data_IF_432071459616
#
_entry.id   IF_432071459616
#
_cell.length_a   1.000
_cell.length_b   1.000
_cell.length_c   1.000
_cell.angle_alpha   90.00
_cell.angle_beta   90.00
_cell.angle_gamma   90.00
#
_symmetry.space_group_name_H-M   'P 1'
#
loop_
_entity.id
_entity.type
_entity.pdbx_description
1 polymer ?
#
# COMPACT_ATOMS: atom_id res chain seq x y z
N UNK A 1 -17.81 -33.40 30.90
CA UNK A 1 -18.67 -31.66 31.30
C UNK A 1 -17.07 -30.92 31.12
N UNK A 2 -16.61 -31.14 30.09
CA UNK A 2 -15.22 -30.29 29.31
C UNK A 2 -15.54 -28.92 29.02
N UNK A 3 -14.73 -28.17 29.52
CA UNK A 3 -14.74 -26.75 28.68
C UNK A 3 -13.91 -26.21 27.83
N UNK A 4 -14.67 -25.28 26.84
CA UNK A 4 -14.57 -25.28 25.35
C UNK A 4 -14.04 -23.44 25.85
N UNK A 5 -12.79 -23.68 26.28
CA UNK A 5 -11.89 -22.17 26.02
C UNK A 5 -11.59 -21.41 24.60
N UNK A 6 -12.50 -21.10 24.19
CA UNK A 6 -11.77 -20.87 22.45
C UNK A 6 -11.42 -19.18 22.91
N UNK A 7 -10.58 -18.49 23.52
CA UNK A 7 -9.97 -17.74 23.39
C UNK A 7 -9.66 -16.81 21.82
N UNK A 8 -10.33 -16.15 21.31
CA UNK A 8 -10.05 -15.35 20.09
C UNK A 8 -9.44 -14.63 20.51
N UNK A 9 -8.16 -14.48 19.88
CA UNK A 9 -7.55 -13.67 19.75
C UNK A 9 -7.70 -12.81 19.05
N UNK A 10 -8.52 -11.55 19.52
CA UNK A 10 -8.71 -10.28 18.94
C UNK A 10 -7.61 -9.05 19.05
N UNK A 11 -6.40 -9.50 17.58
CA UNK A 11 -5.23 -9.03 17.61
C UNK A 11 -5.35 -7.64 17.21
N UNK A 12 -5.76 -6.77 17.97
CA UNK A 12 -6.12 -5.40 17.67
C UNK A 12 -4.89 -5.01 17.63
N UNK A 13 -4.27 -5.38 16.19
CA UNK A 13 -2.81 -4.77 15.95
C UNK A 13 -3.41 -3.37 15.74
N UNK A 14 -2.62 -2.45 16.61
CA UNK A 14 -2.53 -0.74 15.88
C UNK A 14 -2.25 -0.51 15.20
N UNK A 15 -3.19 -0.05 14.28
CA UNK A 15 -2.86 0.59 12.33
C UNK A 15 -1.94 1.23 12.98
N UNK A 16 -0.28 1.02 13.17
CA UNK A 16 0.86 2.08 12.69
C UNK A 16 1.00 2.58 11.22
N UNK A 17 -0.21 3.75 11.28
CA UNK A 17 -0.42 4.66 10.79
C UNK A 17 0.54 4.16 9.35
N UNK A 18 -0.07 3.29 8.54
CA UNK A 18 0.22 2.48 7.59
C UNK A 18 -0.14 3.98 6.58
N UNK A 19 1.20 4.35 6.00
CA UNK A 19 1.57 5.33 5.33
C UNK A 19 0.80 5.03 3.97
N UNK A 20 -0.17 5.53 3.48
CA UNK A 20 -0.52 5.81 2.29
C UNK A 20 0.13 6.60 0.89
N UNK A 21 0.53 5.72 0.36
CA UNK A 21 1.18 6.40 -0.84
C UNK A 21 1.02 6.26 -1.93
N UNK A 22 2.23 6.72 -3.43
CA UNK A 22 1.66 6.62 -4.21
C UNK A 22 2.72 5.07 -4.58
N UNK A 23 1.94 4.37 -5.23
CA UNK A 23 2.50 2.86 -5.47
C UNK A 23 2.39 3.11 -7.16
N UNK A 24 2.90 2.12 -7.86
CA UNK A 24 3.49 2.34 -9.35
C UNK A 24 3.27 0.75 -9.71
N UNK A 25 2.86 -0.38 -10.88
CA UNK A 25 3.46 -1.11 -11.04
C UNK A 25 3.77 -1.55 -12.36
N UNK A 26 5.11 -2.17 -12.52
CA UNK A 26 6.11 -2.41 -13.47
C UNK A 26 4.91 -3.47 -14.80
N UNK A 27 4.29 -3.63 -14.50
CA UNK A 27 3.06 -5.12 -15.52
C UNK A 27 2.43 -4.24 -16.19
N UNK A 28 1.55 -3.59 -15.65
CA UNK A 28 0.39 -3.14 -16.58
C UNK A 28 0.69 -1.07 -16.67
N UNK A 29 1.47 -0.84 -15.70
CA UNK A 29 1.76 0.73 -16.11
C UNK A 29 0.75 1.32 -15.36
N UNK A 30 0.30 1.51 -14.45
CA UNK A 30 -0.95 1.48 -12.94
C UNK A 30 -0.24 2.50 -12.63
N UNK A 31 -0.65 3.40 -11.95
CA UNK A 31 -0.12 3.97 -10.52
C UNK A 31 -1.42 4.50 -9.58
N UNK A 32 -1.90 4.01 -8.57
CA UNK A 32 -2.54 3.76 -7.22
C UNK A 32 -2.50 4.62 -5.81
N UNK A 33 -2.96 5.49 -5.24
CA UNK A 33 -2.62 5.14 -3.82
C UNK A 33 -2.65 4.08 -3.10
N UNK A 34 -1.78 3.73 -2.37
CA UNK A 34 -1.81 1.96 -1.77
C UNK A 34 -0.82 2.20 -0.59
N UNK A 35 -0.83 1.03 -0.26
CA UNK A 35 0.42 0.80 1.03
C UNK A 35 1.79 0.31 0.90
N UNK A 36 2.78 0.24 0.57
CA UNK A 36 4.12 -0.39 0.22
C UNK A 36 3.55 -1.43 0.72
N UNK A 37 3.69 -2.65 -0.37
CA UNK A 37 3.79 -4.37 -0.22
C UNK A 37 2.13 -4.58 -0.79
N UNK A 38 1.68 -3.55 -0.96
CA UNK A 38 -0.02 -4.13 -1.18
C UNK A 38 0.46 -4.44 -2.77
N UNK A 39 -0.69 -5.55 -3.36
CA UNK A 39 -0.72 -6.42 -4.61
C UNK A 39 -1.36 -4.98 -5.54
N UNK A 40 -1.43 -5.36 -6.79
CA UNK A 40 -1.02 -4.26 -7.64
C UNK A 40 -2.93 -4.53 -8.32
N UNK A 41 -3.04 -2.84 -7.82
CA UNK A 41 -4.77 -3.36 -7.57
C UNK A 41 -6.08 -3.33 -8.90
N UNK A 42 -4.83 -3.45 -10.12
CA UNK A 42 -5.81 -3.61 -11.54
C UNK A 42 -5.01 -5.12 -11.98
N UNK A 43 -4.22 -5.76 -11.57
CA UNK A 43 -3.23 -6.86 -12.25
C UNK A 43 -3.25 -8.19 -11.07
N UNK A 44 -3.42 -7.57 -9.50
CA UNK A 44 -2.86 -8.38 -8.22
C UNK A 44 -1.40 -9.03 -8.19
N UNK A 45 -0.80 -8.28 -9.31
CA UNK A 45 0.50 -8.67 -9.13
C UNK A 45 1.55 -7.53 -8.25
N UNK A 46 2.23 -8.80 -7.07
CA UNK A 46 2.73 -7.80 -6.24
C UNK A 46 4.36 -7.66 -5.97
N UNK A 47 5.19 -8.67 -7.35
CA UNK A 47 6.35 -8.59 -7.37
C UNK A 47 7.00 -7.36 -8.15
N UNK A 48 6.17 -6.91 -8.73
CA UNK A 48 6.56 -5.34 -9.52
C UNK A 48 6.01 -3.79 -9.27
N UNK A 49 5.34 -4.31 -8.51
CA UNK A 49 4.41 -3.07 -7.22
C UNK A 49 5.30 -2.25 -6.37
N UNK A 50 5.84 -1.05 -6.91
CA UNK A 50 7.05 -0.40 -6.06
C UNK A 50 6.45 1.15 -5.29
N UNK A 51 7.03 1.61 -5.06
CA UNK A 51 6.89 2.79 -4.64
C UNK A 51 7.44 4.26 -5.73
N UNK A 52 6.08 5.12 -6.52
CA UNK A 52 6.48 5.55 -7.63
C UNK A 52 7.57 6.85 -6.88
N UNK A 53 8.12 7.33 -7.77
CA UNK A 53 9.25 8.25 -7.84
C UNK A 53 8.13 9.62 -7.66
N UNK A 54 8.41 11.06 -6.56
CA UNK A 54 7.77 11.94 -6.70
C UNK A 54 7.79 12.89 -8.48
N UNK A 55 7.08 13.11 -8.97
CA UNK A 55 7.15 13.90 -9.73
C UNK A 55 8.17 15.13 -9.78
N UNK A 56 9.43 15.83 -10.22
CA UNK A 56 9.79 16.31 -10.35
C UNK A 56 9.91 17.64 -11.53
N UNK A 57 9.22 18.72 -10.91
CA UNK A 57 8.30 19.59 -12.32
C UNK A 57 9.46 21.20 -11.75
N UNK A 58 10.54 21.37 -12.91
CA UNK A 58 10.96 22.82 -12.43
C UNK A 58 9.90 23.90 -12.89
N UNK A 59 9.59 24.48 -11.46
CA UNK A 59 8.51 25.59 -11.61
C UNK A 59 9.12 27.11 -12.20
N UNK A 60 8.64 27.87 -12.83
CA UNK A 60 9.81 28.96 -13.52
C UNK A 60 9.31 30.02 -12.61
N UNK A 61 10.37 31.53 -12.86
CA UNK A 61 10.58 32.13 -11.53
C UNK A 61 8.99 32.99 -12.20
N UNK A 62 8.60 33.68 -11.60
CA UNK A 62 7.31 34.38 -11.48
C UNK A 62 8.09 35.87 -12.85
N UNK A 63 7.40 35.98 -13.87
CA UNK A 63 7.49 37.22 -14.39
C UNK A 63 7.36 38.47 -14.19
#
# INVERSE_FOLDING_TARGET
MGTADGAEAETSTVDREAVITVMACGVCDVTWRGRPGDSCWACGHSAHTVKAPPLQVKIPAPA
#
